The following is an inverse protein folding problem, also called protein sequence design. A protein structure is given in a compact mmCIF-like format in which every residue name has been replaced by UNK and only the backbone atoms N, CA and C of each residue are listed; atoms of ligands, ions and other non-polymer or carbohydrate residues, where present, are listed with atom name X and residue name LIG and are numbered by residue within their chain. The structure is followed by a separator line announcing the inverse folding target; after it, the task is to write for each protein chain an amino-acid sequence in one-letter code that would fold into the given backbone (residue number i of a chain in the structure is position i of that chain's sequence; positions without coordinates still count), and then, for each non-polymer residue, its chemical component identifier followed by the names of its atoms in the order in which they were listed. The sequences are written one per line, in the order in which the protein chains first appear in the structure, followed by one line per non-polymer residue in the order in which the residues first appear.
data_IF_443399048908
#
_entry.id   IF_443399048908
#
_cell.length_a   1.000
_cell.length_b   1.000
_cell.length_c   1.000
_cell.angle_alpha   90.00
_cell.angle_beta   90.00
_cell.angle_gamma   90.00
#
_symmetry.space_group_name_H-M   'P 1'
#
loop_
_entity.id
_entity.type
_entity.pdbx_description
1 polymer ?
#
# COMPACT_ATOMS: atom_id res chain seq x y z
N UNK A 1 -0.53 10.50 7.90
CA UNK A 1 0.04 8.89 7.01
C UNK A 1 -1.43 8.91 6.27
N UNK A 2 -1.20 8.28 5.15
CA UNK A 2 -2.26 7.44 4.36
C UNK A 2 -2.10 5.95 4.11
N UNK A 3 -2.95 5.24 4.46
CA UNK A 3 -2.50 3.69 4.24
C UNK A 3 -3.92 3.30 3.42
N UNK A 4 -3.04 2.79 2.32
CA UNK A 4 -3.74 1.68 1.21
C UNK A 4 -3.61 0.55 1.67
N UNK A 5 -4.73 -0.30 1.56
CA UNK A 5 -4.92 -1.84 1.72
C UNK A 5 -5.31 -2.43 1.13
N UNK A 6 -4.80 -3.53 0.84
CA UNK A 6 -5.16 -4.63 0.14
C UNK A 6 -6.38 -5.39 1.19
N UNK A 7 -7.25 -5.79 0.81
CA UNK A 7 -7.91 -7.36 1.22
C UNK A 7 -8.65 -8.06 0.32
N UNK A 8 -8.80 -9.36 0.79
CA UNK A 8 -8.58 -10.69 -0.40
C UNK A 8 -10.25 -10.49 0.60
N UNK A 9 -11.62 -10.46 -0.48
CA UNK A 9 -12.41 -11.61 -0.33
C UNK A 9 -12.92 -12.81 -0.17
N UNK A 10 -13.87 -13.16 0.71
CA UNK A 10 -14.05 -14.94 0.13
C UNK A 10 -13.72 -15.40 -0.58
N UNK A 11 -14.50 -14.43 -1.50
CA UNK A 11 -14.70 -15.31 -3.44
C UNK A 11 -13.40 -15.04 -4.02
N UNK A 12 -12.06 -14.96 -3.15
CA UNK A 12 -10.65 -14.73 -3.68
C UNK A 12 -10.12 -13.52 -4.66
N UNK A 13 -11.29 -12.84 -4.97
CA UNK A 13 -11.33 -11.23 -5.51
C UNK A 13 -10.63 -10.45 -4.42
N UNK A 14 -9.62 -9.44 -5.14
CA UNK A 14 -9.05 -8.69 -4.04
C UNK A 14 -9.84 -6.46 -3.81
N UNK A 15 -9.88 -6.55 -3.22
CA UNK A 15 -10.33 -5.01 -2.74
C UNK A 15 -9.06 -4.19 -2.46
N UNK A 16 -8.90 -2.58 -2.68
CA UNK A 16 -8.73 -1.53 -2.62
C UNK A 16 -9.06 -0.70 -1.71
N UNK A 17 -8.41 -0.93 -0.45
CA UNK A 17 -9.19 0.58 0.52
C UNK A 17 -8.23 1.60 0.70
N UNK A 18 -8.32 2.66 0.99
CA UNK A 18 -7.69 3.82 1.82
C UNK A 18 -8.16 4.20 2.92
N UNK A 19 -7.37 3.68 3.90
CA UNK A 19 -7.56 3.65 5.49
C UNK A 19 -8.52 2.57 5.41
N UNK A 20 -9.53 3.06 6.15
CA UNK A 20 -11.38 1.99 6.08
C UNK A 20 -12.02 2.35 4.79
N UNK A 21 -12.11 3.29 4.11
CA UNK A 21 -12.98 3.34 2.89
C UNK A 21 -12.32 2.30 1.93
N UNK A 22 -13.54 1.41 1.33
CA UNK A 22 -13.25 0.85 0.15
C UNK A 22 -13.24 1.76 -1.25
N UNK A 23 -12.34 1.42 -2.20
CA UNK A 23 -12.29 2.57 -3.13
C UNK A 23 -12.73 1.77 -4.60
N UNK A 24 -12.36 0.48 -4.48
CA UNK A 24 -12.36 -0.45 -5.20
C UNK A 24 -12.63 -2.44 -5.45
N UNK A 25 -13.34 -2.62 -5.48
CA UNK A 25 -13.84 -3.80 -5.24
C UNK A 25 -13.84 -5.17 -6.43
N UNK A 26 -13.85 -6.26 -6.42
CA UNK A 26 -13.14 -7.43 -7.50
C UNK A 26 -12.29 -7.13 -8.07
N UNK A 27 -11.36 -7.18 -7.61
CA UNK A 27 -9.88 -7.09 -9.14
C UNK A 27 -9.47 -7.93 -8.76
N UNK A 28 -8.89 -8.88 -9.62
CA UNK A 28 -7.60 -9.04 -9.48
C UNK A 28 -6.18 -9.46 -8.74
N UNK A 29 -5.66 -10.10 -7.96
CA UNK A 29 -4.65 -9.72 -7.48
C UNK A 29 -3.00 -8.67 -8.07
N UNK A 30 -2.86 -9.25 -9.11
CA UNK A 30 -2.18 -8.26 -10.24
C UNK A 30 -2.64 -6.47 -10.38
N UNK A 31 -3.68 -6.68 -11.03
CA UNK A 31 -4.38 -5.38 -11.09
C UNK A 31 -4.76 -4.63 -9.90
N UNK A 32 -4.70 -5.36 -8.94
CA UNK A 32 -5.56 -4.69 -7.18
C UNK A 32 -3.86 -4.18 -6.68
N UNK A 33 -2.94 -4.47 -7.14
CA UNK A 33 -1.57 -4.72 -6.41
C UNK A 33 -1.21 -3.06 -7.26
N UNK A 34 -0.91 -3.05 -8.58
CA UNK A 34 -0.52 -1.95 -9.04
C UNK A 34 -1.41 -0.69 -9.44
N UNK A 35 -2.90 -0.68 -9.10
CA UNK A 35 -3.88 0.24 -8.66
C UNK A 35 -3.46 0.72 -7.78
N UNK A 36 -3.29 0.44 -6.32
CA UNK A 36 -2.93 0.44 -4.88
C UNK A 36 -1.59 1.26 -5.18
N UNK A 37 -0.69 0.81 -5.88
CA UNK A 37 0.78 1.71 -6.24
C UNK A 37 0.44 3.03 -6.64
N UNK A 38 -0.44 2.96 -7.89
CA UNK A 38 -0.40 3.74 -8.30
C UNK A 38 -1.37 5.18 -8.01
N UNK A 39 -2.33 5.14 -6.82
CA UNK A 39 -3.41 5.53 -5.77
C UNK A 39 -2.05 5.98 -5.53
N UNK A 40 -1.50 5.52 -4.43
CA UNK A 40 -0.29 5.38 -3.32
C UNK A 40 0.72 6.65 -3.82
N UNK A 41 1.20 6.44 -5.21
CA UNK A 41 1.83 8.08 -6.13
C UNK A 41 1.18 8.82 -6.02
N UNK A 42 -0.02 8.76 -7.00
CA UNK A 42 -0.62 9.75 -7.31
C UNK A 42 -1.21 10.57 -5.97
N UNK A 43 -1.26 10.11 -4.70
CA UNK A 43 -1.64 10.60 -3.53
C UNK A 43 -0.60 11.42 -2.54
N UNK A 44 0.19 10.87 -2.65
CA UNK A 44 1.99 11.48 -2.67
C UNK A 44 2.50 12.65 -3.32
N UNK A 45 2.29 12.37 -4.48
CA UNK A 45 3.05 13.57 -5.79
C UNK A 45 2.06 14.75 -6.05
N UNK A 46 0.37 14.44 -5.66
CA UNK A 46 -0.41 15.69 -5.58
C UNK A 46 -1.05 16.11 -4.83
N UNK A 47 -1.04 15.45 -3.15
CA UNK A 47 -1.38 15.74 -2.23
C UNK A 47 -0.23 16.33 -0.76
N UNK A 48 0.94 15.53 -1.45
CA UNK A 48 2.12 15.60 -0.94
C UNK A 48 2.32 14.72 0.68
N UNK A 49 0.97 13.77 0.75
CA UNK A 49 0.32 12.62 2.32
C UNK A 49 1.67 11.81 1.42
N UNK A 50 2.62 11.57 3.19
CA UNK A 50 3.12 10.32 3.48
C UNK A 50 2.27 9.16 3.27
N UNK A 51 2.08 8.24 2.50
CA UNK A 51 1.38 6.78 2.16
C UNK A 51 1.81 5.49 1.82
N UNK A 52 1.45 4.93 2.60
CA UNK A 52 2.18 3.43 2.54
C UNK A 52 1.24 2.62 1.99
N UNK A 53 1.38 1.12 0.96
CA UNK A 53 0.90 0.29 0.03
C UNK A 53 0.62 -1.02 1.29
N UNK A 54 -0.19 -1.73 1.67
CA UNK A 54 -0.25 -2.64 2.39
C UNK A 54 -1.07 -4.29 2.39
N UNK A 55 -0.53 -5.13 2.66
CA UNK A 55 -1.41 -6.53 1.81
C UNK A 55 -1.35 -7.81 2.83
N UNK A 56 -2.33 -8.10 3.44
CA UNK A 56 -2.16 -9.70 4.27
C UNK A 56 -1.66 -10.79 3.42
N UNK A 57 -0.06 -11.01 4.27
CA UNK A 57 0.45 -12.28 3.53
C UNK A 57 0.25 -12.94 4.53
N UNK A 58 1.13 -14.11 4.09
CA UNK A 58 0.46 -15.66 5.12
C UNK A 58 0.56 -15.46 6.44
N UNK A 59 1.46 -14.77 7.19
CA UNK A 59 1.95 -14.94 8.39
C UNK A 59 2.25 -13.39 8.96
N UNK A 60 2.11 -12.27 7.70
CA UNK A 60 2.47 -10.65 8.17
C UNK A 60 2.04 -9.89 7.34
N UNK A 61 1.57 -8.61 7.98
CA UNK A 61 1.64 -7.69 6.67
C UNK A 61 2.59 -7.79 5.56
N UNK A 62 1.98 -7.53 4.46
CA UNK A 62 3.37 -7.35 3.53
C UNK A 62 3.27 -5.84 2.89
N UNK A 63 4.66 -5.18 2.79
CA UNK A 63 4.55 -3.59 1.94
C UNK A 63 4.96 -3.77 0.95
N UNK A 64 3.60 -3.47 -0.14
CA UNK A 64 3.95 -3.29 -1.41
C UNK A 64 4.91 -1.73 -1.78
N UNK A 65 4.90 -1.04 -1.17
CA UNK A 65 5.42 0.60 -1.23
C UNK A 65 4.99 1.02 -0.20
N UNK A 66 5.89 2.23 0.05
CA UNK A 66 5.99 3.45 1.00
C UNK A 66 6.13 4.64 0.03
N UNK A 67 5.95 5.84 0.40
CA UNK A 67 6.51 7.19 -0.13
C UNK A 67 6.00 7.90 0.93
N UNK A 68 7.40 8.51 1.28
CA UNK A 68 7.41 9.69 2.37
C UNK A 68 8.28 10.10 2.03
N UNK A 69 8.27 11.45 2.10
CA UNK A 69 9.48 12.59 2.36
C UNK A 69 10.35 12.06 3.34
N UNK A 70 11.74 11.85 2.37
CA UNK A 70 12.71 11.26 3.01
C UNK A 70 13.52 11.98 3.58
N UNK A 71 13.58 11.92 4.91
CA UNK A 71 14.05 12.30 6.16
C UNK A 71 14.64 11.76 7.01
N UNK A 72 15.26 10.47 5.88
CA UNK A 72 15.72 9.14 6.62
C UNK A 72 16.56 8.17 5.67
N UNK A 73 17.49 9.23 5.32
CA UNK A 73 19.05 8.63 5.22
C UNK A 73 19.94 8.26 6.16
N UNK A 74 19.61 7.57 6.77
CA UNK A 74 20.10 7.06 8.09
C UNK A 74 19.04 6.23 8.47
N UNK A 75 19.27 5.07 8.36
CA UNK A 75 19.85 3.63 9.24
C UNK A 75 19.75 2.55 8.29
N UNK A 76 20.75 2.17 7.53
CA UNK A 76 21.50 0.74 7.23
C UNK A 76 22.80 1.30 7.29
N UNK A 77 23.15 0.95 8.54
CA UNK A 77 24.24 0.91 9.46
C UNK A 77 24.03 -0.67 9.81
N UNK A 78 25.05 -1.73 9.33
CA UNK A 78 25.91 -2.89 9.65
C UNK A 78 24.54 -3.42 11.07
N UNK A 79 24.13 -4.76 10.68
CA UNK A 79 23.95 -5.88 11.20
C UNK A 79 25.77 -6.47 10.87
N UNK A 80 26.84 -6.04 12.10
CA UNK A 80 27.80 -7.09 12.04
C UNK A 80 27.41 -8.31 12.29
#
# INVERSE_FOLDING_TARGET
MVTISLKQSAAGSWHVYRCQTVLFRDLQLGPAISLAKEMARDEYHRLGHRVCVKMPGPSSTIMLARYADDDARVASTMAA
#
